data_IF_471139863663
#
_entry.id   IF_471139863663
#
_cell.length_a   1.000
_cell.length_b   1.000
_cell.length_c   1.000
_cell.angle_alpha   90.00
_cell.angle_beta   90.00
_cell.angle_gamma   90.00
#
_symmetry.space_group_name_H-M   'P 1'
#
loop_
_entity.id
_entity.type
_entity.pdbx_description
1 polymer ?
#
# COMPACT_ATOMS: atom_id res chain seq x y z
N UNK A 1 -18.22 18.27 -21.46
CA UNK A 1 -17.97 16.80 -22.10
C UNK A 1 -17.31 16.42 -21.13
N UNK A 2 -17.83 16.09 -20.14
CA UNK A 2 -16.68 15.03 -19.43
C UNK A 2 -17.47 13.45 -18.63
N UNK A 3 -17.80 13.19 -19.87
CA UNK A 3 -18.02 11.29 -19.54
C UNK A 3 -17.13 10.45 -19.16
N UNK A 4 -16.13 10.53 -20.60
CA UNK A 4 -14.96 9.48 -20.63
C UNK A 4 -14.34 9.67 -19.19
N UNK A 5 -14.18 10.40 -18.16
CA UNK A 5 -13.48 10.46 -16.62
C UNK A 5 -14.23 9.09 -16.07
N UNK A 6 -15.70 9.19 -16.04
CA UNK A 6 -16.46 7.87 -15.35
C UNK A 6 -16.96 7.19 -15.84
N UNK A 7 -16.23 6.42 -17.22
CA UNK A 7 -16.23 5.43 -17.93
C UNK A 7 -15.30 4.77 -17.68
N UNK A 8 -14.27 5.50 -17.28
CA UNK A 8 -12.54 4.69 -17.13
C UNK A 8 -12.47 3.90 -16.03
N UNK A 9 -13.33 4.79 -14.54
CA UNK A 9 -13.41 4.48 -13.29
C UNK A 9 -13.91 3.13 -13.28
N UNK A 10 -15.03 2.76 -14.11
CA UNK A 10 -15.13 1.60 -13.93
C UNK A 10 -14.95 0.30 -14.54
N UNK A 11 -13.67 0.13 -14.79
CA UNK A 11 -13.13 -0.40 -15.39
C UNK A 11 -11.37 -0.90 -14.35
N UNK A 12 -11.72 -0.27 -13.31
CA UNK A 12 -11.06 -0.81 -12.05
C UNK A 12 -11.30 -2.05 -11.27
N UNK A 13 -11.15 -3.16 -12.53
CA UNK A 13 -10.79 -4.20 -11.81
C UNK A 13 -9.80 -4.40 -10.46
N UNK A 14 -11.06 -3.71 -9.27
CA UNK A 14 -10.13 -4.16 -8.32
C UNK A 14 -9.33 -5.22 -7.73
N UNK A 15 -8.01 -5.22 -8.13
CA UNK A 15 -7.03 -6.23 -8.11
C UNK A 15 -6.97 -6.38 -6.56
N UNK A 16 -7.80 -7.48 -5.87
CA UNK A 16 -7.33 -7.88 -4.55
C UNK A 16 -5.69 -7.75 -4.46
N UNK A 17 -5.44 -7.06 -3.61
CA UNK A 17 -3.79 -7.16 -3.14
C UNK A 17 -3.93 -7.55 -1.26
N UNK A 18 -2.72 -8.38 -1.33
CA UNK A 18 -2.45 -8.96 0.09
C UNK A 18 -1.74 -8.37 0.40
N UNK A 19 -1.70 -8.13 1.49
CA UNK A 19 -0.18 -7.24 2.34
C UNK A 19 0.18 -8.69 3.40
N UNK A 20 1.41 -8.73 3.30
CA UNK A 20 2.10 -10.07 4.34
C UNK A 20 3.51 -9.28 4.34
N UNK A 21 3.87 -10.55 5.05
CA UNK A 21 5.62 -9.61 5.54
C UNK A 21 5.57 -8.46 6.99
N UNK A 22 5.00 -8.65 7.38
CA UNK A 22 4.88 -7.59 8.44
C UNK A 22 6.02 -7.26 9.09
N UNK A 23 6.95 -6.89 9.51
CA UNK A 23 7.98 -6.55 10.71
C UNK A 23 7.76 -5.30 11.04
N UNK A 24 7.68 -4.85 12.67
CA UNK A 24 7.06 -3.50 13.39
C UNK A 24 8.78 -3.66 14.10
N UNK A 25 8.98 -2.53 14.49
CA UNK A 25 10.16 -2.18 15.71
C UNK A 25 9.87 -1.14 16.14
N UNK A 26 9.43 -0.96 17.36
CA UNK A 26 9.32 0.21 18.00
C UNK A 26 10.72 1.02 18.61
N UNK A 27 10.59 2.27 18.03
CA UNK A 27 11.68 3.24 18.01
C UNK A 27 11.45 3.88 18.92
N UNK A 28 10.36 4.40 19.89
CA UNK A 28 10.29 5.07 20.79
C UNK A 28 8.66 4.68 21.34
N UNK A 29 8.36 5.06 22.61
CA UNK A 29 7.36 4.44 23.17
C UNK A 29 6.10 5.42 22.34
N UNK A 30 6.04 6.49 21.71
CA UNK A 30 5.19 6.92 20.15
C UNK A 30 5.67 6.93 19.10
N UNK A 31 6.62 6.43 18.35
CA UNK A 31 6.88 6.21 17.36
C UNK A 31 7.55 4.47 16.84
N UNK A 32 7.09 3.99 15.62
CA UNK A 32 7.48 3.06 15.37
C UNK A 32 7.59 2.87 13.27
N UNK A 33 8.82 1.67 13.17
CA UNK A 33 8.91 1.78 11.91
C UNK A 33 7.90 0.17 11.69
N UNK A 34 6.98 0.55 10.47
CA UNK A 34 6.77 -1.08 9.70
C UNK A 34 7.03 -1.21 8.76
N UNK A 35 7.51 -2.55 8.03
CA UNK A 35 7.82 -2.69 7.13
C UNK A 35 6.92 -4.02 6.53
N UNK A 36 6.44 -4.53 5.14
CA UNK A 36 5.50 -4.69 4.55
C UNK A 36 5.77 -5.10 3.33
N UNK A 37 5.14 -6.26 2.84
CA UNK A 37 4.94 -6.80 1.34
C UNK A 37 3.37 -6.65 0.82
N UNK A 38 3.53 -6.13 -0.59
CA UNK A 38 1.90 -6.40 -1.08
C UNK A 38 2.21 -7.06 -2.12
N UNK A 39 1.69 -8.17 -2.84
CA UNK A 39 1.30 -8.61 -3.35
C UNK A 39 -0.33 -9.13 -4.17
N UNK A 40 -0.34 -9.49 -5.43
CA UNK A 40 -1.47 -9.86 -5.47
C UNK A 40 -2.35 -11.36 -4.97
N UNK A 41 -1.74 -12.13 -4.21
CA UNK A 41 -1.99 -13.08 -3.57
C UNK A 41 -1.17 -13.95 -3.03
N UNK A 42 -1.55 -14.88 -2.05
CA UNK A 42 -0.68 -15.08 -0.66
C UNK A 42 0.32 -16.04 -1.75
N UNK A 43 0.13 -16.70 -3.02
CA UNK A 43 1.16 -17.67 -4.13
C UNK A 43 2.14 -17.01 -4.54
N UNK A 44 2.27 -15.40 -5.10
CA UNK A 44 3.30 -14.63 -6.15
C UNK A 44 3.74 -14.06 -5.17
N UNK A 45 4.82 -13.49 -5.91
CA UNK A 45 6.02 -13.12 -5.20
C UNK A 45 5.62 -11.64 -4.71
N UNK A 46 6.15 -11.44 -3.68
CA UNK A 46 5.88 -9.91 -3.67
C UNK A 46 6.31 -8.82 -4.66
N UNK A 47 5.10 -8.17 -5.11
CA UNK A 47 5.57 -6.82 -5.93
C UNK A 47 5.93 -5.62 -5.70
N UNK A 48 6.20 -5.43 -4.16
CA UNK A 48 6.23 -4.20 -3.82
C UNK A 48 6.49 -3.97 -2.31
N UNK A 49 7.63 -3.58 -1.96
CA UNK A 49 8.06 -3.48 -0.45
C UNK A 49 7.77 -2.22 0.49
N UNK A 50 7.13 -2.20 1.33
CA UNK A 50 6.97 -0.82 1.65
C UNK A 50 7.52 -0.42 3.56
N UNK A 51 7.95 0.66 3.56
CA UNK A 51 8.69 0.91 4.23
C UNK A 51 7.55 1.99 5.26
N UNK A 52 7.11 2.26 6.41
CA UNK A 52 6.40 3.56 6.71
C UNK A 52 7.14 3.20 8.66
N UNK A 53 7.38 5.08 8.78
CA UNK A 53 7.05 5.66 9.93
C UNK A 53 5.76 6.04 10.43
N UNK A 54 5.64 5.78 11.79
CA UNK A 54 4.46 5.66 12.61
C UNK A 54 4.78 6.43 13.48
N UNK A 55 3.85 7.58 14.00
CA UNK A 55 4.01 8.19 14.94
C UNK A 55 3.00 8.84 16.11
N UNK A 56 2.90 8.42 17.14
CA UNK A 56 1.11 8.79 17.97
C UNK A 56 1.27 10.01 18.27
N UNK A 57 0.04 10.48 18.07
CA UNK A 57 -0.42 11.89 18.47
C UNK A 57 -1.83 12.32 18.81
N UNK A 58 -1.66 12.46 19.65
CA UNK A 58 -3.46 12.24 20.42
C UNK A 58 -3.93 11.19 21.12
N UNK A 59 -3.02 9.88 21.13
CA UNK A 59 -3.43 8.82 21.53
C UNK A 59 -3.71 8.08 19.83
N UNK A 60 -3.52 8.36 18.61
CA UNK A 60 -4.08 8.03 17.30
C UNK A 60 -2.14 7.57 16.68
N UNK A 61 -2.35 6.34 16.20
CA UNK A 61 -0.81 6.16 15.17
C UNK A 61 -1.45 6.90 14.10
N UNK A 62 -0.23 7.79 13.41
CA UNK A 62 -0.80 8.43 12.37
C UNK A 62 0.83 8.01 11.23
N UNK A 63 0.61 7.76 9.97
CA UNK A 63 1.66 7.55 9.43
C UNK A 63 2.38 8.95 9.28
N UNK A 64 4.14 9.44 9.34
CA UNK A 64 4.56 10.23 8.96
C UNK A 64 5.90 10.04 8.16
N UNK A 65 6.48 8.98 7.89
CA UNK A 65 6.79 8.92 6.55
C UNK A 65 6.51 7.65 5.90
N UNK A 66 6.25 7.33 4.72
CA UNK A 66 6.16 6.30 3.89
C UNK A 66 6.73 5.87 2.64
N UNK A 67 7.55 5.17 2.38
CA UNK A 67 8.46 4.57 1.10
C UNK A 67 7.55 3.28 0.46
N UNK A 68 7.56 3.28 -0.58
CA UNK A 68 7.27 1.55 -1.40
C UNK A 68 7.92 2.06 -2.63
N UNK A 69 8.66 0.46 -2.92
CA UNK A 69 9.81 -0.05 -3.77
C UNK A 69 9.32 -0.72 -4.27
N UNK A 70 8.58 -0.82 -5.56
CA UNK A 70 8.45 -2.11 -6.54
C UNK A 70 9.60 -2.72 -6.79
N UNK A 71 9.50 -4.43 -6.68
CA UNK A 71 10.67 -5.02 -6.78
C UNK A 71 10.26 -6.21 -8.15
N UNK A 72 8.80 -5.91 -8.94
CA UNK A 72 9.08 -7.04 -10.39
C UNK A 72 9.27 -6.05 -11.17
N UNK A 73 10.44 -6.82 -12.23
CA UNK A 73 10.65 -5.91 -13.82
C UNK A 73 9.18 -6.22 -14.33
N UNK A 74 9.22 -4.63 -14.14
CA UNK A 74 8.01 -3.61 -15.41
C UNK A 74 7.99 -4.89 -16.96
N UNK A 75 8.74 -5.32 -17.57
CA UNK A 75 9.25 -6.11 -18.74
C UNK A 75 8.06 -7.37 -18.52
N UNK A 76 7.88 -8.26 -17.54
CA UNK A 76 7.25 -8.79 -17.30
C UNK A 76 5.36 -8.37 -16.32
N UNK A 77 4.86 -7.56 -16.91
CA UNK A 77 3.52 -7.38 -17.14
C UNK A 77 2.63 -6.73 -18.46
N UNK A 78 2.65 -7.01 -19.64
CA UNK A 78 1.68 -6.76 -20.65
C UNK A 78 0.63 -6.68 -20.32
N UNK A 79 0.14 -5.25 -19.96
CA UNK A 79 -0.65 -4.35 -19.76
C UNK A 79 -1.66 -4.07 -18.75
N UNK A 80 -0.93 -4.09 -17.39
CA UNK A 80 -1.85 -3.20 -16.04
C UNK A 80 -1.09 -2.69 -14.77
N UNK A 81 -0.22 -2.60 -15.11
CA UNK A 81 0.34 -1.54 -14.24
C UNK A 81 0.97 -0.05 -14.78
N UNK A 82 -0.55 0.42 -14.93
CA UNK A 82 -0.90 1.72 -15.06
C UNK A 82 -1.50 2.54 -13.77
N UNK A 83 -0.21 3.45 -12.48
CA UNK A 83 0.15 3.68 -12.17
C UNK A 83 -1.65 4.21 -11.00
N UNK A 84 -1.95 3.49 -10.57
CA UNK A 84 -2.64 3.95 -9.42
C UNK A 84 -2.21 4.76 -8.47
N UNK A 85 -2.29 5.89 -8.07
CA UNK A 85 -2.04 6.58 -6.42
C UNK A 85 -2.53 6.16 -5.77
N UNK A 86 -1.51 6.00 -4.61
CA UNK A 86 -1.43 5.83 -3.74
C UNK A 86 -2.14 6.47 -2.63
N UNK A 87 -3.00 6.58 -2.72
CA UNK A 87 -4.38 7.11 -1.61
C UNK A 87 -4.10 5.72 -0.68
N UNK A 88 -3.26 6.26 0.54
CA UNK A 88 -2.69 5.38 1.87
C UNK A 88 -4.56 5.75 2.50
N UNK A 89 -5.75 4.91 2.37
CA UNK A 89 -6.54 4.99 3.54
C UNK A 89 -5.95 3.64 4.17
N UNK A 90 -5.17 3.97 5.30
CA UNK A 90 -5.30 2.49 6.45
C UNK A 90 -6.68 2.62 6.82
N UNK A 91 -6.51 1.23 7.41
CA UNK A 91 -7.60 0.67 8.10
C UNK A 91 -8.06 1.60 9.15
N UNK A 92 -8.91 2.02 10.17
CA UNK A 92 -9.63 2.54 11.31
C UNK A 92 -9.59 1.44 11.61
N UNK A 93 -8.71 0.64 12.88
CA UNK A 93 -8.80 -0.37 14.01
C UNK A 93 -9.78 0.32 14.64
N UNK A 94 -11.33 -0.04 14.86
CA UNK A 94 -12.16 0.17 16.10
C UNK A 94 -12.46 -0.85 16.67
N UNK A 95 -12.07 -1.09 17.67
CA UNK A 95 -12.51 -1.84 19.32
C UNK A 95 -12.24 -3.42 19.32
#
# INVERSE_FOLDING_TARGET
MKPDLVAARRTDTSTVQTTSHFRVWQLAPQAALLKDGIGLDDTRPIDTLRSSCWQQREGNWITVFHQATVTSDPEVTSDSCRMAGLRTVGPIYRG
#
